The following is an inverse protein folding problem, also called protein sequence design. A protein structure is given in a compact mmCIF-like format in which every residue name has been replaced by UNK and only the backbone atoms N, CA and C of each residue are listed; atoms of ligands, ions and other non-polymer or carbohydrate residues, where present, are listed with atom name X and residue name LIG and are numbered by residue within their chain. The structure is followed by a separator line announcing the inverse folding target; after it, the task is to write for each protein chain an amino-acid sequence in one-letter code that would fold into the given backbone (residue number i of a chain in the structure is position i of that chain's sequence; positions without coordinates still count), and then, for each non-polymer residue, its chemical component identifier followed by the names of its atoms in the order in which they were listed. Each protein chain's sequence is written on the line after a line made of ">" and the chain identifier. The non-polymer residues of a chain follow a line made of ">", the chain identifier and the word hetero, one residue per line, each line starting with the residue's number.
data_IF_438693605390
#
_entry.id   IF_438693605390
#
_cell.length_a   1.000
_cell.length_b   1.000
_cell.length_c   1.000
_cell.angle_alpha   90.00
_cell.angle_beta   90.00
_cell.angle_gamma   90.00
#
_symmetry.space_group_name_H-M   'P 1'
#
loop_
_entity.id
_entity.type
_entity.pdbx_description
1 polymer ?
#
# COMPACT_ATOMS: atom_id res chain seq x y z
N UNK A 1 -4.03 27.20 -28.54
CA UNK A 1 -2.87 26.61 -28.85
C UNK A 1 -2.33 26.60 -27.53
N UNK A 2 -2.43 24.79 -26.56
CA UNK A 2 -2.09 24.26 -25.77
C UNK A 2 -0.70 24.33 -25.70
N UNK A 3 -0.03 24.48 -24.61
CA UNK A 3 1.42 24.26 -24.58
C UNK A 3 1.46 23.10 -23.66
N UNK A 4 1.37 21.86 -23.86
CA UNK A 4 1.35 20.89 -22.94
C UNK A 4 3.16 20.67 -22.40
N UNK A 5 3.65 21.43 -21.16
CA UNK A 5 5.13 21.03 -20.44
C UNK A 5 4.79 19.94 -19.87
N UNK A 6 5.55 18.60 -20.30
CA UNK A 6 5.65 17.41 -19.43
C UNK A 6 6.97 17.23 -18.57
N UNK A 7 6.59 17.44 -17.25
CA UNK A 7 8.14 17.37 -16.45
C UNK A 7 7.52 15.72 -15.98
N UNK A 8 8.27 14.99 -15.94
CA UNK A 8 9.02 13.70 -15.05
C UNK A 8 9.37 14.09 -14.12
N UNK A 9 9.07 13.63 -12.76
CA UNK A 9 9.29 13.86 -11.44
C UNK A 9 9.73 12.15 -10.71
N UNK A 10 10.69 12.01 -10.40
CA UNK A 10 10.81 9.96 -10.51
C UNK A 10 11.02 10.35 -8.77
N UNK A 11 10.13 9.37 -8.19
CA UNK A 11 10.10 8.82 -6.63
C UNK A 11 11.03 7.91 -6.13
N UNK A 12 11.17 8.95 -5.27
CA UNK A 12 12.41 7.96 -4.33
C UNK A 12 12.24 7.75 -2.72
N UNK A 13 12.10 6.42 -2.86
CA UNK A 13 11.55 5.47 -1.69
C UNK A 13 12.64 5.85 -0.52
N UNK A 14 12.24 6.60 0.47
CA UNK A 14 13.26 6.18 1.48
C UNK A 14 12.21 5.13 2.76
N UNK A 15 13.76 4.48 3.50
CA UNK A 15 13.30 3.20 3.80
C UNK A 15 14.02 2.91 5.07
N UNK A 16 13.75 3.30 6.72
CA UNK A 16 14.70 2.80 7.84
C UNK A 16 13.58 2.40 8.36
N UNK A 17 15.00 1.13 9.52
CA UNK A 17 14.09 0.39 10.11
C UNK A 17 14.80 0.66 11.73
N UNK A 18 13.90 -0.14 12.74
CA UNK A 18 14.93 -0.53 13.79
C UNK A 18 15.56 0.96 15.05
N UNK A 19 16.02 0.18 16.10
CA UNK A 19 15.41 -0.27 17.31
C UNK A 19 15.70 0.11 18.65
N UNK A 20 14.70 -1.01 19.29
CA UNK A 20 15.60 -1.42 21.01
C UNK A 20 15.60 -0.22 22.24
N UNK A 21 14.99 -0.45 23.41
CA UNK A 21 15.65 0.11 24.25
C UNK A 21 14.64 -0.49 25.41
N UNK A 22 15.33 -0.95 26.58
CA UNK A 22 14.77 -1.70 28.31
C UNK A 22 15.43 -1.58 29.32
N UNK A 23 15.22 -1.53 30.46
CA UNK A 23 14.35 -3.28 31.64
C UNK A 23 13.88 -3.01 32.50
N UNK A 24 12.44 -3.05 33.37
CA UNK A 24 12.47 -3.44 34.96
C UNK A 24 11.59 -2.29 35.28
N UNK A 25 10.89 -2.43 36.16
CA UNK A 25 11.02 -3.42 37.36
C UNK A 25 9.24 -3.52 38.11
N UNK A 26 9.10 -4.83 39.27
CA UNK A 26 8.50 -5.20 39.99
C UNK A 26 7.23 -4.24 41.19
N UNK A 27 6.36 -4.38 41.44
CA UNK A 27 6.08 -5.99 42.05
C UNK A 27 4.42 -5.60 42.71
N UNK A 28 3.37 -6.18 42.96
CA UNK A 28 2.31 -7.13 43.78
C UNK A 28 1.44 -7.59 43.69
N UNK A 29 0.71 -8.39 44.17
CA UNK A 29 0.05 -9.71 44.33
C UNK A 29 -0.25 -9.90 46.02
N UNK A 30 -1.89 -10.32 46.26
CA UNK A 30 -2.67 -11.30 45.35
C UNK A 30 -4.32 -10.48 45.45
N UNK A 31 -5.10 -11.07 44.86
CA UNK A 31 -6.62 -10.66 44.82
C UNK A 31 -7.00 -12.26 44.64
N UNK A 32 -8.23 -12.69 45.02
CA UNK A 32 -8.69 -14.11 44.20
C UNK A 32 -10.03 -13.53 43.46
N UNK A 33 -10.36 -14.44 42.47
CA UNK A 33 -10.74 -15.00 41.47
C UNK A 33 -10.63 -15.98 40.26
N UNK A 34 -11.70 -16.71 40.60
CA UNK A 34 -11.26 -17.80 40.09
C UNK A 34 -11.88 -17.83 38.36
N UNK A 35 -10.80 -17.75 37.85
CA UNK A 35 -11.27 -17.50 35.96
C UNK A 35 -11.33 -19.01 35.36
N UNK A 36 -12.59 -19.12 34.48
CA UNK A 36 -12.23 -20.39 33.78
C UNK A 36 -11.25 -20.59 32.71
N UNK A 37 -11.02 -22.08 32.76
CA UNK A 37 -9.63 -22.61 32.36
C UNK A 37 -9.59 -22.43 30.56
N UNK A 38 -9.18 -20.92 30.40
CA UNK A 38 -8.74 -20.85 29.36
C UNK A 38 -7.95 -21.53 28.38
N UNK A 39 -6.53 -22.09 29.48
CA UNK A 39 -5.52 -22.69 29.29
C UNK A 39 -5.32 -23.90 28.89
N UNK A 40 -6.75 -24.53 27.93
CA UNK A 40 -6.63 -25.68 27.18
C UNK A 40 -5.93 -25.38 25.85
N UNK A 41 -5.17 -24.24 25.35
CA UNK A 41 -5.45 -23.96 24.14
C UNK A 41 -3.83 -24.02 23.92
N UNK A 42 -2.91 -24.58 24.60
CA UNK A 42 -2.01 -25.62 23.90
C UNK A 42 -2.81 -26.86 23.04
N UNK A 43 -3.90 -26.49 22.08
CA UNK A 43 -4.45 -27.56 20.99
C UNK A 43 -3.07 -28.36 20.22
N UNK A 44 -3.41 -29.34 19.98
CA UNK A 44 -2.38 -30.18 19.49
C UNK A 44 -1.96 -29.23 17.69
N UNK A 45 -0.77 -28.88 18.06
CA UNK A 45 0.00 -28.65 17.07
C UNK A 45 -0.30 -29.22 15.85
N UNK A 46 -1.13 -29.20 14.95
CA UNK A 46 -1.69 -30.46 13.98
C UNK A 46 -0.80 -30.87 13.08
N UNK A 47 1.21 -30.92 12.70
CA UNK A 47 1.88 -31.94 12.87
C UNK A 47 1.74 -33.18 13.71
N UNK A 48 1.73 -32.79 15.41
CA UNK A 48 1.90 -33.43 16.11
C UNK A 48 0.47 -34.38 16.19
N UNK A 49 -0.56 -34.01 15.65
CA UNK A 49 -1.69 -34.53 15.60
C UNK A 49 -1.34 -35.70 14.33
N UNK A 50 -0.80 -35.07 12.79
CA UNK A 50 -0.39 -35.84 11.89
C UNK A 50 0.72 -37.49 12.39
N UNK A 51 1.58 -37.50 12.97
CA UNK A 51 2.10 -37.98 13.17
C UNK A 51 1.45 -38.86 14.20
N UNK A 52 0.96 -38.46 14.95
CA UNK A 52 0.32 -39.53 16.08
C UNK A 52 -0.95 -40.35 15.14
N UNK A 53 -1.63 -40.43 14.49
CA UNK A 53 -2.51 -40.39 13.47
C UNK A 53 -1.74 -41.57 12.39
N UNK A 54 -0.90 -41.47 11.48
CA UNK A 54 0.28 -41.59 10.79
C UNK A 54 1.11 -43.26 11.55
N UNK A 55 1.43 -42.59 12.65
CA UNK A 55 2.15 -44.27 13.80
C UNK A 55 0.83 -45.13 13.51
N UNK A 56 -0.26 -44.49 14.83
CA UNK A 56 -1.24 -45.74 15.31
C UNK A 56 -2.03 -46.06 14.04
N UNK A 57 -1.89 -45.36 12.28
CA UNK A 57 -2.24 -46.01 11.41
C UNK A 57 -1.40 -47.44 11.15
N UNK A 58 -0.13 -47.31 11.00
CA UNK A 58 0.93 -48.00 10.60
C UNK A 58 0.67 -49.09 11.70
N UNK A 59 0.43 -49.08 13.07
CA UNK A 59 0.62 -50.21 13.84
C UNK A 59 -0.62 -51.13 13.59
N UNK A 60 -1.67 -50.32 13.25
CA UNK A 60 -3.13 -50.95 13.01
C UNK A 60 -2.80 -51.91 11.81
N UNK A 61 -2.00 -51.20 10.74
CA UNK A 61 -1.82 -52.49 9.20
C UNK A 61 -1.06 -53.39 9.73
N UNK A 62 -0.19 -52.93 10.71
CA UNK A 62 0.72 -54.30 10.54
C UNK A 62 0.00 -55.30 11.51
N UNK A 63 -0.97 -54.70 12.56
CA UNK A 63 -1.71 -55.73 13.80
C UNK A 63 -2.38 -57.03 12.60
N UNK A 64 -3.52 -55.85 11.55
CA UNK A 64 -4.12 -57.02 10.78
C UNK A 64 -2.94 -57.77 9.93
N UNK A 65 -2.09 -57.67 9.85
CA UNK A 65 -1.08 -58.77 8.75
C UNK A 65 -1.20 -60.13 9.21
N UNK A 66 -2.10 -60.59 8.85
CA UNK A 66 -1.92 -62.15 9.61
C UNK A 66 -1.52 -62.76 8.38
N UNK A 67 0.12 -63.19 8.47
CA UNK A 67 0.73 -63.24 7.84
C UNK A 67 1.16 -64.79 8.34
N UNK A 68 1.12 -65.15 9.43
CA UNK A 68 1.28 -66.67 10.00
C UNK A 68 -0.22 -67.69 9.64
N UNK A 69 -1.67 -66.76 9.49
CA UNK A 69 -2.42 -67.87 8.86
C UNK A 69 -2.30 -68.33 7.59
N UNK A 70 -1.58 -67.43 6.92
CA UNK A 70 -1.78 -67.48 5.34
C UNK A 70 -0.51 -68.65 5.03
N UNK A 71 0.86 -68.93 5.82
CA UNK A 71 1.37 -69.62 5.28
C UNK A 71 1.56 -70.31 6.52
N UNK A 72 1.01 -70.68 6.68
CA UNK A 72 0.32 -72.23 7.83
C UNK A 72 1.84 -73.66 7.70
N UNK A 73 1.07 -73.95 6.05
CA UNK A 73 1.96 -75.29 5.98
C UNK A 73 3.83 -75.22 5.89
N UNK A 74 3.96 -74.00 5.90
CA UNK A 74 5.63 -73.51 5.88
C UNK A 74 6.36 -73.44 7.51
N UNK A 75 5.24 -72.64 8.04
CA UNK A 75 5.32 -72.46 9.16
C UNK A 75 5.68 -73.83 10.17
N UNK A 76 4.54 -74.98 9.74
CA UNK A 76 4.68 -76.00 10.03
C UNK A 76 5.94 -77.14 9.91
N UNK A 77 6.76 -76.50 8.46
CA UNK A 77 7.89 -77.30 8.52
C UNK A 77 9.24 -76.53 8.72
N UNK A 78 9.26 -75.15 9.36
CA UNK A 78 10.20 -74.56 9.91
C UNK A 78 10.38 -73.54 10.59
N UNK A 79 9.73 -73.45 12.08
CA UNK A 79 9.05 -72.32 12.59
C UNK A 79 10.03 -71.35 12.59
N UNK A 80 10.97 -71.69 13.06
CA UNK A 80 12.28 -70.64 13.32
C UNK A 80 13.09 -69.79 12.61
N UNK A 81 12.70 -70.98 11.30
CA UNK A 81 13.23 -69.77 9.39
C UNK A 81 11.70 -68.79 9.37
N UNK A 82 10.69 -69.21 9.34
CA UNK A 82 9.65 -68.57 9.28
C UNK A 82 9.31 -67.65 10.03
N UNK A 83 9.12 -67.19 11.41
CA UNK A 83 9.79 -66.80 12.45
C UNK A 83 10.39 -65.29 12.19
N UNK A 84 11.86 -65.96 12.01
CA UNK A 84 12.74 -64.97 11.25
C UNK A 84 12.29 -63.82 9.91
N UNK A 85 11.74 -64.70 8.72
CA UNK A 85 11.07 -64.48 7.59
C UNK A 85 10.13 -63.24 8.11
N UNK A 86 9.53 -63.27 8.93
CA UNK A 86 8.11 -62.92 9.14
C UNK A 86 8.26 -61.16 9.85
N UNK A 87 9.12 -61.49 10.86
CA UNK A 87 10.03 -60.61 11.41
C UNK A 87 10.74 -59.31 10.79
N UNK A 88 11.61 -59.87 9.52
CA UNK A 88 12.05 -59.08 8.73
C UNK A 88 11.38 -58.53 7.73
N UNK A 89 10.39 -59.00 7.12
CA UNK A 89 9.46 -58.58 6.27
C UNK A 89 8.51 -57.54 6.81
N UNK A 90 8.35 -57.96 8.36
CA UNK A 90 7.42 -56.63 9.11
C UNK A 90 8.42 -55.16 9.41
N UNK A 91 9.92 -55.65 9.44
CA UNK A 91 10.56 -54.47 10.00
C UNK A 91 10.90 -54.12 8.59
N UNK A 92 11.02 -54.30 7.50
CA UNK A 92 11.27 -53.54 6.00
C UNK A 92 10.07 -52.90 5.70
N UNK A 93 9.04 -53.35 5.89
CA UNK A 93 7.81 -53.14 5.49
C UNK A 93 7.34 -51.19 6.31
N UNK A 94 7.46 -51.33 8.10
CA UNK A 94 7.72 -50.26 8.33
C UNK A 94 8.43 -49.69 8.29
N UNK A 95 9.74 -49.76 8.08
CA UNK A 95 10.87 -48.68 7.69
C UNK A 95 10.52 -48.31 6.22
N UNK A 96 10.26 -48.84 4.86
CA UNK A 96 9.60 -48.29 3.84
C UNK A 96 8.32 -47.54 4.36
N UNK A 97 7.36 -47.68 4.77
CA UNK A 97 5.96 -46.89 4.77
C UNK A 97 7.03 -45.52 5.65
N UNK A 98 7.61 -45.55 6.92
CA UNK A 98 8.17 -44.44 7.61
C UNK A 98 8.74 -43.33 6.46
N UNK A 99 9.66 -44.27 5.71
CA UNK A 99 10.55 -43.00 4.74
C UNK A 99 9.70 -42.85 3.79
N UNK A 100 8.56 -43.48 3.30
CA UNK A 100 7.80 -42.90 2.50
C UNK A 100 7.06 -41.72 2.90
N UNK A 101 6.13 -41.84 4.78
CA UNK A 101 5.69 -40.66 5.11
C UNK A 101 6.84 -39.59 5.08
N UNK A 102 8.15 -39.68 5.88
CA UNK A 102 8.66 -38.81 6.03
C UNK A 102 9.39 -37.69 4.57
N UNK A 103 9.02 -38.91 3.51
CA UNK A 103 9.67 -38.03 2.06
C UNK A 103 8.40 -36.93 1.71
N UNK A 104 7.46 -38.21 1.62
CA UNK A 104 5.68 -37.00 1.32
C UNK A 104 5.85 -35.67 2.84
N UNK A 105 6.27 -35.99 3.81
CA UNK A 105 6.41 -34.50 4.79
C UNK A 105 7.10 -33.55 4.49
N UNK A 106 8.78 -33.77 3.67
CA UNK A 106 9.52 -33.10 3.20
C UNK A 106 9.13 -32.80 1.89
N UNK A 107 9.09 -33.20 0.94
CA UNK A 107 8.35 -33.05 -0.36
C UNK A 107 7.43 -32.13 -0.19
N UNK A 108 5.99 -32.59 0.41
CA UNK A 108 4.93 -31.43 0.45
C UNK A 108 5.74 -30.08 1.31
N UNK A 109 6.72 -29.86 2.38
CA UNK A 109 6.98 -29.03 2.97
C UNK A 109 5.95 -28.85 4.18
N UNK A 110 5.72 -30.21 4.97
CA UNK A 110 4.42 -30.68 5.28
C UNK A 110 4.13 -29.33 6.75
N UNK A 111 5.30 -29.76 7.73
CA UNK A 111 5.42 -29.11 8.59
C UNK A 111 5.44 -27.68 8.82
N UNK A 112 6.14 -26.71 7.43
CA UNK A 112 5.87 -25.17 7.73
C UNK A 112 4.50 -24.89 7.29
N UNK A 113 3.79 -25.71 6.38
CA UNK A 113 2.37 -25.62 6.24
C UNK A 113 1.27 -25.62 6.88
N UNK A 114 1.56 -27.26 7.79
CA UNK A 114 0.51 -26.86 9.20
C UNK A 114 1.19 -25.83 10.32
N UNK A 115 2.34 -25.34 10.19
CA UNK A 115 2.12 -24.56 11.57
C UNK A 115 1.58 -23.30 10.98
N UNK A 116 1.82 -22.85 9.96
CA UNK A 116 1.42 -21.47 8.97
C UNK A 116 -0.04 -21.70 9.03
N UNK A 117 -0.88 -22.81 9.10
CA UNK A 117 -2.42 -23.08 9.21
C UNK A 117 -2.50 -22.97 10.96
N UNK A 118 -1.46 -23.54 11.52
CA UNK A 118 -2.00 -22.66 12.73
C UNK A 118 -1.44 -21.36 13.66
N UNK A 119 -0.86 -20.58 12.71
CA UNK A 119 -0.62 -19.22 12.83
C UNK A 119 -1.83 -18.53 12.13
N UNK A 120 -2.13 -19.05 10.84
CA UNK A 120 -3.33 -17.89 10.42
C UNK A 120 -4.64 -18.12 11.02
N UNK A 121 -4.83 -19.64 11.73
CA UNK A 121 -6.24 -19.57 12.82
C UNK A 121 -6.02 -18.82 13.99
N UNK A 122 -4.75 -18.43 14.34
CA UNK A 122 -4.97 -17.76 15.57
C UNK A 122 -4.78 -16.62 15.31
N UNK A 123 -4.34 -15.99 14.08
CA UNK A 123 -4.34 -14.24 13.74
C UNK A 123 -6.30 -14.15 13.42
N UNK A 124 -6.82 -14.82 12.75
CA UNK A 124 -7.77 -15.01 12.59
C UNK A 124 -9.09 -15.29 14.04
N UNK A 125 -8.58 -15.84 15.27
CA UNK A 125 -9.44 -15.71 15.76
C UNK A 125 -10.40 -14.38 16.66
N UNK A 126 -9.91 -13.25 16.17
CA UNK A 126 -10.49 -11.77 16.28
C UNK A 126 -11.57 -11.25 15.51
N UNK A 127 -11.40 -12.19 14.42
CA UNK A 127 -11.97 -11.48 13.02
C UNK A 127 -13.12 -12.39 13.55
N UNK A 128 -14.80 -11.42 13.60
CA UNK A 128 -15.83 -12.35 13.75
C UNK A 128 -16.69 -12.39 12.38
N UNK A 129 -15.90 -11.75 11.06
CA UNK A 129 -16.16 -11.37 10.36
C UNK A 129 -16.35 -12.69 9.33
N UNK A 130 -16.99 -13.53 8.36
CA UNK A 130 -16.68 -14.40 7.32
C UNK A 130 -15.39 -14.29 6.52
N UNK A 131 -14.58 -14.94 6.29
CA UNK A 131 -13.52 -14.82 5.79
C UNK A 131 -13.60 -15.08 4.10
N UNK A 132 -13.04 -14.28 3.18
CA UNK A 132 -13.20 -14.08 2.12
C UNK A 132 -13.32 -15.62 0.95
N UNK A 133 -13.78 -15.95 0.76
CA UNK A 133 -14.35 -17.18 -0.26
C UNK A 133 -14.09 -16.28 -1.99
N UNK A 134 -13.35 -16.86 -2.75
CA UNK A 134 -13.71 -17.11 -4.10
C UNK A 134 -15.12 -16.82 -4.28
N UNK A 135 -15.30 -16.38 -5.22
CA UNK A 135 -16.94 -16.74 -5.94
C UNK A 135 -17.09 -17.35 -7.00
N UNK A 136 -16.41 -17.85 -7.69
CA UNK A 136 -15.78 -18.67 -8.88
C UNK A 136 -16.41 -17.89 -10.12
N UNK A 137 -16.04 -16.45 -10.56
CA UNK A 137 -16.84 -15.43 -11.06
C UNK A 137 -14.78 -14.64 -11.56
N UNK A 138 -13.97 -15.37 -11.90
CA UNK A 138 -12.37 -14.41 -12.06
C UNK A 138 -12.39 -12.57 -12.04
N UNK A 139 -13.47 -12.23 -12.74
CA UNK A 139 -13.69 -10.43 -12.81
C UNK A 139 -13.83 -10.16 -11.29
N UNK A 140 -15.02 -10.67 -10.82
CA UNK A 140 -15.35 -10.45 -9.55
C UNK A 140 -14.60 -10.31 -8.27
N UNK A 141 -13.41 -11.68 -8.49
CA UNK A 141 -12.83 -12.39 -7.75
C UNK A 141 -11.46 -11.28 -8.07
N UNK A 142 -10.77 -11.02 -8.94
CA UNK A 142 -9.93 -9.95 -9.57
C UNK A 142 -10.12 -8.44 -9.05
N UNK A 143 -11.31 -8.13 -9.12
CA UNK A 143 -11.62 -6.78 -8.63
C UNK A 143 -11.36 -6.15 -6.89
N UNK A 144 -11.75 -7.90 -6.34
CA UNK A 144 -11.33 -7.38 -4.73
C UNK A 144 -10.13 -7.23 -4.83
N UNK A 145 -8.70 -8.10 -5.45
CA UNK A 145 -7.38 -7.97 -4.87
C UNK A 145 -7.12 -6.67 -5.17
N UNK A 146 -7.35 -5.98 -7.16
CA UNK A 146 -7.06 -4.61 -6.98
C UNK A 146 -7.70 -3.22 -6.71
N UNK A 147 -8.84 -3.23 -5.80
CA UNK A 147 -9.37 -2.69 -5.10
C UNK A 147 -8.46 -1.79 -4.38
N UNK A 148 -7.41 -1.86 -3.54
CA UNK A 148 -6.82 -1.12 -2.47
C UNK A 148 -5.55 -0.61 -3.58
N UNK A 149 -5.25 -1.02 -4.67
CA UNK A 149 -4.38 -0.67 -5.49
C UNK A 149 -4.98 0.98 -6.25
N UNK A 150 -6.11 1.01 -6.23
CA UNK A 150 -7.01 1.55 -7.31
C UNK A 150 -7.62 3.06 -6.04
N UNK A 151 -7.68 2.66 -5.34
CA UNK A 151 -8.55 3.31 -4.03
C UNK A 151 -6.91 4.43 -3.64
N UNK A 152 -5.81 3.87 -3.40
CA UNK A 152 -4.00 4.05 -3.43
C UNK A 152 -3.90 5.57 -4.60
N UNK A 153 -4.15 5.13 -5.81
CA UNK A 153 -4.16 6.14 -7.22
C UNK A 153 -5.35 6.96 -7.05
N UNK A 154 -6.42 6.27 -6.68
CA UNK A 154 -7.21 7.41 -6.92
C UNK A 154 -6.22 8.65 -5.64
N UNK A 155 -6.75 8.46 -4.04
CA UNK A 155 -5.95 9.04 -3.46
C UNK A 155 -5.32 10.13 -3.71
N UNK A 156 -3.92 9.53 -3.88
CA UNK A 156 -2.84 10.26 -4.62
C UNK A 156 -2.89 11.09 -5.89
N UNK A 157 -3.96 11.10 -6.82
CA UNK A 157 -4.36 11.98 -8.01
C UNK A 157 -5.50 13.04 -7.69
N UNK A 158 -6.37 12.54 -6.60
CA UNK A 158 -7.40 13.84 -5.86
C UNK A 158 -6.14 14.49 -5.31
N UNK A 159 -5.53 13.77 -4.58
CA UNK A 159 -4.43 15.32 -3.79
C UNK A 159 -3.21 16.22 -4.48
N UNK A 160 -2.84 15.50 -5.80
CA UNK A 160 -2.33 16.21 -6.52
C UNK A 160 -3.21 16.95 -7.40
N UNK A 161 -4.57 16.71 -7.90
CA UNK A 161 -5.33 18.25 -8.44
C UNK A 161 -5.83 18.52 -7.55
N UNK A 162 -6.19 19.06 -6.45
CA UNK A 162 -5.88 19.55 -5.21
C UNK A 162 -4.96 21.07 -5.08
N UNK A 163 -3.65 20.13 -5.08
CA UNK A 163 -2.72 21.34 -5.41
C UNK A 163 -3.12 21.99 -6.64
N UNK A 164 -2.66 21.37 -7.77
CA UNK A 164 -2.91 22.27 -8.93
C UNK A 164 -4.30 23.53 -8.96
N UNK A 165 -5.62 23.16 -8.50
CA UNK A 165 -6.17 23.52 -8.61
C UNK A 165 -6.04 25.01 -7.32
N UNK A 166 -5.39 24.84 -6.44
CA UNK A 166 -5.18 26.01 -5.55
C UNK A 166 -3.82 26.22 -5.80
N UNK A 167 -3.21 26.17 -6.34
CA UNK A 167 -2.24 26.78 -7.27
C UNK A 167 -3.00 28.24 -8.65
N UNK A 168 -3.68 27.26 -9.53
CA UNK A 168 -3.85 28.19 -10.47
C UNK A 168 -5.04 28.39 -10.08
N UNK A 169 -5.99 29.16 -8.71
CA UNK A 169 -6.68 29.59 -8.13
C UNK A 169 -5.89 31.04 -8.18
N UNK A 170 -4.68 30.87 -7.10
CA UNK A 170 -4.03 31.78 -6.91
C UNK A 170 -3.27 32.62 -7.41
N UNK A 171 -3.12 32.23 -8.94
CA UNK A 171 -2.21 32.67 -10.10
C UNK A 171 -2.98 33.56 -10.64
N UNK A 172 -4.42 32.80 -11.06
CA UNK A 172 -5.65 33.57 -11.47
C UNK A 172 -6.11 34.75 -10.85
N UNK A 173 -5.79 34.69 -9.66
CA UNK A 173 -5.71 36.41 -8.96
C UNK A 173 -4.98 37.28 -8.88
N UNK A 174 -4.19 36.58 -8.74
CA UNK A 174 -2.55 37.45 -8.87
C UNK A 174 -3.12 38.22 -10.62
N UNK A 175 -3.03 37.34 -11.72
CA UNK A 175 -3.24 37.72 -12.58
C UNK A 175 -4.05 38.93 -13.04
N UNK A 176 -5.33 38.68 -12.16
CA UNK A 176 -6.44 39.92 -12.41
C UNK A 176 -6.01 40.59 -11.99
N UNK A 177 -5.43 40.62 -10.70
CA UNK A 177 -5.15 42.15 -9.95
C UNK A 177 -4.03 42.60 -10.66
N UNK A 178 -2.94 42.27 -11.29
CA UNK A 178 -2.24 42.78 -11.80
C UNK A 178 -2.57 42.99 -13.46
N UNK A 179 -3.96 42.72 -13.83
CA UNK A 179 -4.82 43.33 -14.97
C UNK A 179 -5.36 44.84 -14.61
N UNK A 180 -5.80 44.88 -13.63
CA UNK A 180 -6.70 45.56 -12.63
C UNK A 180 -5.41 47.24 -12.61
N UNK A 181 -4.24 46.99 -11.96
CA UNK A 181 -3.18 47.73 -11.60
C UNK A 181 -2.95 48.13 -13.45
N UNK A 182 -2.28 47.82 -13.97
CA UNK A 182 -2.27 48.20 -15.28
C UNK A 182 -3.23 49.12 -16.33
N UNK A 183 -4.39 48.47 -15.85
CA UNK A 183 -5.64 49.66 -16.45
C UNK A 183 -5.72 50.24 -15.42
N UNK A 184 -5.38 51.05 -14.39
CA UNK A 184 -4.94 52.01 -13.31
C UNK A 184 -4.54 52.73 -14.09
N UNK A 185 -3.15 52.28 -14.67
CA UNK A 185 -2.45 53.12 -14.98
C UNK A 185 -2.30 53.55 -16.19
N UNK A 186 -2.82 52.47 -17.09
CA UNK A 186 -2.91 53.50 -18.70
C UNK A 186 -4.40 54.34 -18.28
N UNK A 187 -5.25 54.41 -17.88
CA UNK A 187 -5.90 55.29 -17.33
C UNK A 187 -5.84 56.47 -17.02
N UNK A 188 -4.64 56.24 -16.02
CA UNK A 188 -3.88 57.54 -15.40
C UNK A 188 -2.75 58.19 -16.76
N UNK A 189 -2.48 57.53 -17.58
CA UNK A 189 -1.42 57.94 -18.55
C UNK A 189 -2.36 58.57 -20.04
N UNK A 190 -3.65 58.19 -19.50
CA UNK A 190 -3.91 58.81 -20.78
C UNK A 190 -5.25 59.93 -20.24
N UNK A 191 -5.36 59.82 -19.29
CA UNK A 191 -5.66 61.54 -18.96
C UNK A 191 -4.77 62.29 -18.69
N UNK A 192 -3.27 62.15 -18.09
CA UNK A 192 -2.41 63.21 -18.51
C UNK A 192 -1.63 63.59 -19.80
N UNK A 193 -1.99 62.57 -20.99
CA UNK A 193 -1.47 62.78 -22.05
C UNK A 193 -2.73 63.66 -22.70
N UNK A 194 -3.67 63.44 -22.46
CA UNK A 194 -4.88 64.53 -22.58
C UNK A 194 -4.89 65.81 -22.00
N UNK A 195 -4.57 65.99 -20.54
CA UNK A 195 -4.51 67.39 -20.40
C UNK A 195 -2.72 68.08 -20.67
N UNK A 196 -2.24 67.38 -21.33
CA UNK A 196 -0.76 68.01 -21.88
C UNK A 196 -1.32 68.27 -23.49
N UNK A 197 -1.68 67.70 -24.00
CA UNK A 197 -2.82 68.15 -25.63
C UNK A 197 -3.24 68.96 -25.51
N UNK A 198 -3.97 69.20 -24.60
CA UNK A 198 -5.08 70.67 -23.85
C UNK A 198 -4.33 71.78 -23.57
N UNK A 199 -3.03 71.66 -22.62
CA UNK A 199 -2.02 72.65 -22.45
C UNK A 199 -1.69 72.96 -23.77
N UNK A 200 -1.03 72.25 -24.37
CA UNK A 200 -0.14 72.37 -25.73
C UNK A 200 -1.01 73.20 -27.25
N UNK A 201 -2.20 73.18 -27.02
CA UNK A 201 -3.22 74.36 -27.82
C UNK A 201 -3.43 75.56 -27.29
N UNK A 202 -3.53 75.38 -25.64
CA UNK A 202 -3.69 76.69 -25.25
C UNK A 202 -2.55 77.35 -25.16
N UNK A 203 -1.32 77.05 -25.11
CA UNK A 203 -0.25 77.85 -25.58
C UNK A 203 -0.10 78.14 -26.82
N UNK A 204 -0.33 77.20 -27.98
CA UNK A 204 0.04 77.53 -29.33
C UNK A 204 -1.02 79.38 -29.72
N UNK A 205 -2.44 78.97 -29.07
CA UNK A 205 -3.22 79.85 -29.29
C UNK A 205 -2.84 81.52 -28.41
N UNK A 206 -2.52 81.41 -27.36
CA UNK A 206 -1.64 81.93 -26.82
C UNK A 206 -0.22 82.55 -27.19
N UNK A 207 0.65 81.96 -27.88
CA UNK A 207 1.96 82.72 -28.55
C UNK A 207 1.05 82.83 -30.00
N UNK A 208 -0.37 83.03 -30.44
CA UNK A 208 -0.78 83.38 -32.21
C UNK A 208 -1.24 84.48 -31.40
N UNK A 209 -1.60 85.06 -30.33
CA UNK A 209 -2.05 86.49 -29.70
C UNK A 209 -1.06 87.13 -29.08
N UNK A 210 0.10 86.69 -28.87
CA UNK A 210 1.03 87.70 -28.40
C UNK A 210 1.92 87.76 -29.85
N UNK A 211 1.53 87.09 -31.10
CA UNK A 211 2.47 87.78 -32.03
C UNK A 211 1.46 88.62 -32.78
N UNK A 212 0.32 88.63 -32.85
CA UNK A 212 -0.98 89.18 -33.16
C UNK A 212 -0.75 90.69 -32.62
N UNK A 213 -0.54 90.43 -31.15
CA UNK A 213 -0.17 91.82 -30.33
C UNK A 213 1.10 92.56 -30.80
N UNK A 214 1.73 91.90 -30.67
CA UNK A 214 3.46 91.98 -31.24
C UNK A 214 2.97 93.46 -32.75
N UNK A 215 2.14 92.50 -33.85
CA UNK A 215 2.08 93.02 -35.13
C UNK A 215 1.56 94.29 -34.87
N UNK A 216 0.84 94.70 -33.99
CA UNK A 216 -0.03 95.81 -34.13
C UNK A 216 0.46 96.85 -32.93
N UNK A 217 1.70 96.83 -32.39
CA UNK A 217 2.82 98.22 -32.06
C UNK A 217 3.60 98.55 -33.47
N UNK A 218 3.03 100.13 -33.02
CA UNK A 218 3.78 101.18 -34.00
C UNK A 218 5.40 100.66 -33.90
N UNK A 219 6.13 100.59 -35.54
CA UNK A 219 7.65 101.07 -35.19
C UNK A 219 7.46 102.60 -34.92
N UNK A 220 8.57 102.90 -33.82
CA UNK A 220 8.30 104.29 -33.61
C UNK A 220 9.77 105.35 -34.74
N UNK A 221 8.97 105.74 -35.18
CA UNK A 221 9.76 106.44 -36.37
C UNK A 221 9.76 108.15 -35.74
N UNK A 222 10.88 108.02 -35.41
CA UNK A 222 11.55 109.33 -35.15
C UNK A 222 12.98 109.60 -35.38
N UNK A 223 12.94 110.32 -36.52
CA UNK A 223 13.24 111.05 -37.34
C UNK A 223 14.30 112.31 -36.78
N UNK A 224 15.44 112.31 -36.41
CA UNK A 224 16.20 113.59 -35.53
C UNK A 224 17.69 113.32 -35.47
#
# INVERSE_FOLDING_TARGET
>A
LAVLVYTHTTVTVDRMNEATGDVSSQTTIPGSGSKPPEEKEARFKRLKLFDKVMQKSLEKFIDHARFASTFRPLYKKNPQKMESIHKQFIEELQRAIREDISRLIEEGSLEFKLNELDQLENAAKKNADPAWRPSGVPEQDFCSFLMPYYQKQEKYMRQELNKIQAENAALSQKAQAGRESLAQTEYRISTTVDEWKVREKQLASVTEFERLASSLHPADVFDV
#
